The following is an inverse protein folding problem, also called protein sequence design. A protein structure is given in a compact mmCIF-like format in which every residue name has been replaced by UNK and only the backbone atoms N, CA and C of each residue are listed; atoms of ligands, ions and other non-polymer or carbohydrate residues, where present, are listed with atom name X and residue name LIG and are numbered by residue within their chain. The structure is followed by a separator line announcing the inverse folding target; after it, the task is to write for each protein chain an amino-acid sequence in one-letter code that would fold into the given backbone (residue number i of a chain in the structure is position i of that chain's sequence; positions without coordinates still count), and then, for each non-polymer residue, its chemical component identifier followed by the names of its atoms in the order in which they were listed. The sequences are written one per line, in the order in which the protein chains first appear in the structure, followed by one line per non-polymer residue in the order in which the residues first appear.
data_IF_760256774710
#
_entry.id   IF_760256774710
#
_cell.length_a   1.000
_cell.length_b   1.000
_cell.length_c   1.000
_cell.angle_alpha   90.00
_cell.angle_beta   90.00
_cell.angle_gamma   90.00
#
_symmetry.space_group_name_H-M   'P 1'
#
loop_
_entity.id
_entity.type
_entity.pdbx_description
1 polymer ?
#
# COMPACT_ATOMS: atom_id res chain seq x y z
N UNK A 1 -74.12 32.83 126.12
CA UNK A 1 -73.91 32.21 125.11
C UNK A 1 -74.28 32.86 124.09
N UNK A 2 -73.40 33.95 123.45
CA UNK A 2 -73.14 34.54 122.29
C UNK A 2 -73.41 33.97 120.72
N UNK A 3 -74.03 33.47 120.25
CA UNK A 3 -74.47 33.04 118.98
C UNK A 3 -74.16 34.06 118.00
N UNK A 4 -73.32 34.61 117.66
CA UNK A 4 -73.07 35.50 116.45
C UNK A 4 -73.16 35.19 114.77
N UNK A 5 -74.19 35.41 114.52
CA UNK A 5 -74.83 35.01 112.90
C UNK A 5 -74.38 35.81 112.20
N UNK A 6 -73.01 35.43 111.46
CA UNK A 6 -72.64 35.76 110.04
C UNK A 6 -73.03 35.72 109.00
N UNK A 7 -73.85 36.29 108.59
CA UNK A 7 -73.82 36.55 107.20
C UNK A 7 -72.77 36.78 105.91
N UNK A 8 -72.32 36.42 105.60
CA UNK A 8 -71.43 36.67 104.56
C UNK A 8 -71.78 36.61 103.39
N UNK A 9 -71.50 37.94 102.93
CA UNK A 9 -71.84 38.32 101.62
C UNK A 9 -70.84 38.12 100.66
N UNK A 10 -71.68 37.31 99.49
CA UNK A 10 -70.89 36.50 98.84
C UNK A 10 -70.64 37.52 97.38
N UNK A 11 -71.93 38.80 97.72
CA UNK A 11 -71.51 39.39 96.37
C UNK A 11 -70.26 39.99 95.74
N UNK A 12 -69.17 40.17 96.66
CA UNK A 12 -67.84 40.36 96.15
C UNK A 12 -67.14 39.10 95.04
N UNK A 13 -66.98 37.89 95.78
CA UNK A 13 -66.63 37.08 95.38
C UNK A 13 -67.53 36.49 94.06
N UNK A 14 -68.86 37.17 93.35
CA UNK A 14 -69.44 36.32 92.40
C UNK A 14 -68.83 37.69 91.09
N UNK A 15 -68.47 39.00 91.53
CA UNK A 15 -67.89 39.61 90.95
C UNK A 15 -66.76 39.44 90.40
N UNK A 16 -65.84 39.11 91.26
CA UNK A 16 -64.37 38.50 91.02
C UNK A 16 -64.47 37.18 89.93
N UNK A 17 -65.14 36.41 90.13
CA UNK A 17 -65.72 34.78 89.28
C UNK A 17 -65.95 35.21 87.84
N UNK A 18 -66.56 36.83 88.18
CA UNK A 18 -67.17 37.38 86.61
C UNK A 18 -65.95 38.29 85.90
N UNK A 19 -64.88 38.59 86.86
CA UNK A 19 -63.78 39.36 85.97
C UNK A 19 -62.94 38.08 85.26
N UNK A 20 -62.79 37.02 86.06
CA UNK A 20 -61.91 36.23 85.59
C UNK A 20 -62.48 34.90 84.97
N UNK A 21 -63.47 34.87 84.45
CA UNK A 21 -64.63 34.44 83.55
C UNK A 21 -64.27 35.22 82.12
N UNK A 22 -64.26 36.56 82.26
CA UNK A 22 -64.23 37.29 80.84
C UNK A 22 -62.57 37.04 80.95
N UNK A 23 -61.50 37.86 81.68
CA UNK A 23 -60.09 37.30 81.10
C UNK A 23 -60.14 36.13 80.70
N UNK A 24 -60.30 34.75 81.51
CA UNK A 24 -60.60 33.80 80.56
C UNK A 24 -61.10 33.60 78.94
N UNK A 25 -62.14 34.14 79.00
CA UNK A 25 -62.28 34.29 77.24
C UNK A 25 -61.56 35.06 76.48
N UNK A 26 -61.01 36.14 77.24
CA UNK A 26 -60.18 37.25 76.83
C UNK A 26 -58.84 36.57 76.16
N UNK A 27 -58.55 35.70 77.13
CA UNK A 27 -57.40 35.14 77.25
C UNK A 27 -57.41 33.29 76.40
N UNK A 28 -58.73 32.83 76.08
CA UNK A 28 -58.87 31.83 74.82
C UNK A 28 -58.89 32.46 73.66
N UNK A 29 -59.36 33.45 73.29
CA UNK A 29 -60.03 34.24 71.83
C UNK A 29 -58.58 34.49 71.46
N UNK A 30 -57.89 35.49 72.27
CA UNK A 30 -56.30 35.64 72.41
C UNK A 30 -55.56 34.09 71.48
N UNK A 31 -55.41 33.27 72.48
CA UNK A 31 -54.95 31.93 72.00
C UNK A 31 -55.33 31.46 70.61
N UNK A 32 -56.55 31.62 70.76
CA UNK A 32 -57.44 30.91 69.11
C UNK A 32 -57.21 31.56 68.18
N UNK A 33 -57.04 33.25 68.16
CA UNK A 33 -56.35 34.47 67.60
C UNK A 33 -54.78 33.98 66.64
N UNK A 34 -54.05 34.05 67.96
CA UNK A 34 -52.80 32.92 67.47
C UNK A 34 -52.70 31.79 67.04
N UNK A 35 -53.47 31.06 67.30
CA UNK A 35 -53.31 29.38 66.44
C UNK A 35 -53.55 29.67 65.06
N UNK A 36 -54.72 30.45 65.10
CA UNK A 36 -55.41 30.52 63.59
C UNK A 36 -54.28 31.53 62.66
N UNK A 37 -53.51 32.51 63.43
CA UNK A 37 -52.38 33.42 62.50
C UNK A 37 -50.92 32.81 62.38
N UNK A 38 -50.77 31.58 63.23
CA UNK A 38 -49.48 30.78 63.33
C UNK A 38 -49.82 29.79 62.42
N UNK A 39 -50.95 29.19 62.09
CA UNK A 39 -51.87 28.31 60.82
C UNK A 39 -51.65 28.63 59.69
N UNK A 40 -51.71 30.11 59.78
CA UNK A 40 -52.15 30.80 58.28
C UNK A 40 -50.51 31.33 58.27
N UNK A 41 -49.46 32.25 58.61
CA UNK A 41 -48.13 32.12 58.97
C UNK A 41 -47.83 30.60 58.56
N UNK A 42 -47.57 29.65 59.25
CA UNK A 42 -47.31 28.31 58.51
C UNK A 42 -47.46 28.04 57.11
N UNK A 43 -48.89 27.99 56.75
CA UNK A 43 -49.44 28.06 55.17
C UNK A 43 -48.47 28.79 54.44
N UNK A 44 -48.72 30.62 54.78
CA UNK A 44 -47.75 31.05 53.65
C UNK A 44 -46.17 30.74 53.71
N UNK A 45 -45.89 30.47 54.87
CA UNK A 45 -44.53 30.23 54.67
C UNK A 45 -44.26 28.59 54.13
N UNK A 46 -45.30 27.41 53.94
CA UNK A 46 -45.34 26.11 52.87
C UNK A 46 -45.26 26.73 51.65
N UNK A 47 -46.38 28.08 51.22
CA UNK A 47 -46.40 28.37 49.94
C UNK A 47 -45.67 28.92 49.42
N UNK A 48 -44.55 29.57 49.82
CA UNK A 48 -43.69 30.67 49.56
C UNK A 48 -42.27 29.58 49.76
N UNK A 49 -42.10 28.78 50.30
CA UNK A 49 -41.19 27.58 50.45
C UNK A 49 -41.59 26.66 48.79
N UNK A 50 -42.45 25.92 48.87
CA UNK A 50 -42.74 25.33 47.41
C UNK A 50 -42.53 26.05 46.28
N UNK A 51 -43.27 27.48 45.93
CA UNK A 51 -42.86 28.38 44.98
C UNK A 51 -41.16 28.17 45.06
N UNK A 52 -40.44 29.01 45.80
CA UNK A 52 -38.94 28.52 46.02
C UNK A 52 -38.41 27.51 45.37
N UNK A 53 -39.15 26.32 45.82
CA UNK A 53 -38.44 24.98 45.58
C UNK A 53 -38.80 24.77 43.97
N UNK A 54 -40.05 25.02 43.68
CA UNK A 54 -40.62 24.99 41.96
C UNK A 54 -39.48 25.95 40.86
N UNK A 55 -39.71 27.48 41.46
CA UNK A 55 -38.68 28.64 40.58
C UNK A 55 -36.73 27.94 40.74
N UNK A 56 -36.86 27.41 41.71
CA UNK A 56 -35.42 26.77 42.22
C UNK A 56 -35.00 25.84 40.70
N UNK A 57 -35.99 24.43 40.77
CA UNK A 57 -36.08 23.28 40.16
C UNK A 57 -36.40 23.57 38.31
N UNK A 58 -37.30 24.57 38.25
CA UNK A 58 -37.42 25.63 36.87
C UNK A 58 -35.68 25.48 36.54
N UNK A 59 -35.46 26.87 37.38
CA UNK A 59 -33.74 27.26 37.20
C UNK A 59 -32.90 26.32 36.93
N UNK A 60 -32.74 25.29 37.77
CA UNK A 60 -31.77 24.49 37.47
C UNK A 60 -32.04 23.43 36.37
N UNK A 61 -33.43 22.76 36.05
CA UNK A 61 -33.27 22.14 34.86
C UNK A 61 -33.11 22.74 33.50
N UNK A 62 -33.37 24.04 33.88
CA UNK A 62 -33.57 25.16 32.27
C UNK A 62 -31.71 25.35 32.51
N UNK A 63 -31.40 25.60 33.36
CA UNK A 63 -29.52 25.80 32.95
C UNK A 63 -29.11 24.52 32.54
N UNK A 64 -29.16 23.48 32.91
CA UNK A 64 -28.83 21.80 32.76
C UNK A 64 -29.18 21.43 31.33
N UNK A 65 -30.39 21.92 30.67
CA UNK A 65 -30.75 21.69 29.31
C UNK A 65 -29.87 22.76 28.35
N UNK A 66 -29.77 24.10 29.00
CA UNK A 66 -28.71 24.66 28.30
C UNK A 66 -27.44 24.35 28.16
N UNK A 67 -26.95 23.85 29.15
CA UNK A 67 -25.52 23.31 29.02
C UNK A 67 -25.55 21.93 28.27
N UNK A 68 -26.52 21.21 28.60
CA UNK A 68 -26.18 19.94 27.24
C UNK A 68 -26.17 21.04 25.97
N UNK A 69 -27.42 21.97 25.91
CA UNK A 69 -27.58 22.55 24.26
C UNK A 69 -26.01 23.14 24.16
N UNK A 70 -25.27 23.63 24.94
CA UNK A 70 -24.36 24.28 24.71
C UNK A 70 -22.46 23.34 24.05
N UNK A 71 -23.01 21.96 24.90
CA UNK A 71 -21.60 21.03 25.00
C UNK A 71 -22.34 20.44 23.76
N UNK A 72 -23.68 20.09 23.14
CA UNK A 72 -23.80 19.39 21.79
C UNK A 72 -23.35 20.59 20.92
N UNK A 73 -23.53 21.91 20.97
CA UNK A 73 -22.99 22.24 19.62
C UNK A 73 -21.83 22.66 19.65
N UNK A 74 -20.83 22.50 20.66
CA UNK A 74 -19.60 22.95 20.85
C UNK A 74 -18.63 21.11 20.13
N UNK A 75 -19.52 20.34 20.30
CA UNK A 75 -19.00 19.13 19.99
C UNK A 75 -19.57 18.80 18.46
N UNK A 76 -20.67 19.71 17.61
CA UNK A 76 -20.83 19.58 16.73
C UNK A 76 -19.99 20.67 15.66
N UNK A 77 -20.03 21.54 16.12
CA UNK A 77 -18.64 22.60 15.60
C UNK A 77 -17.30 22.25 15.50
N UNK A 78 -16.71 21.06 16.14
CA UNK A 78 -16.02 20.81 16.43
C UNK A 78 -15.43 19.60 15.36
N UNK A 79 -16.58 18.55 15.23
CA UNK A 79 -17.01 17.93 14.26
C UNK A 79 -16.95 18.44 12.81
N UNK A 80 -17.89 19.59 12.56
CA UNK A 80 -17.58 20.53 11.13
C UNK A 80 -16.15 21.13 10.60
N UNK A 81 -15.32 21.30 12.48
CA UNK A 81 -13.86 21.84 11.57
C UNK A 81 -13.04 20.73 10.89
N UNK A 82 -13.00 19.71 12.23
CA UNK A 82 -12.50 18.21 11.32
C UNK A 82 -13.07 17.77 9.97
N UNK A 83 -14.19 17.86 9.67
CA UNK A 83 -14.64 17.70 8.43
C UNK A 83 -14.26 18.42 7.35
N UNK A 84 -13.68 20.08 7.72
CA UNK A 84 -13.63 21.20 6.65
C UNK A 84 -12.29 20.81 6.76
N UNK A 85 -10.98 20.74 7.82
CA UNK A 85 -9.64 20.44 7.46
C UNK A 85 -9.51 19.06 6.77
N UNK A 86 -10.33 17.84 6.69
CA UNK A 86 -10.31 17.06 6.06
C UNK A 86 -10.41 16.65 4.32
N UNK A 87 -11.62 17.55 4.33
CA UNK A 87 -11.90 18.03 2.79
C UNK A 87 -10.62 18.80 2.47
N UNK A 88 -10.29 19.73 2.62
CA UNK A 88 -9.57 20.46 2.28
C UNK A 88 -7.76 19.31 2.29
N UNK A 89 -7.61 19.00 2.87
CA UNK A 89 -6.51 17.70 2.74
C UNK A 89 -6.92 16.75 1.70
N UNK A 90 -7.74 16.73 1.08
CA UNK A 90 -8.29 15.74 0.15
C UNK A 90 -8.52 16.84 -0.78
N UNK A 91 -8.63 18.07 -0.85
CA UNK A 91 -8.80 18.69 -2.80
C UNK A 91 -6.98 19.04 -2.61
N UNK A 92 -6.13 18.85 -1.63
CA UNK A 92 -4.80 18.93 -1.72
C UNK A 92 -4.43 18.06 -2.09
N UNK A 93 -4.44 16.26 -1.85
CA UNK A 93 -4.09 15.35 -2.55
C UNK A 93 -4.85 15.42 -4.07
N UNK A 94 -5.80 15.59 -3.84
CA UNK A 94 -6.59 15.27 -5.35
C UNK A 94 -5.45 16.31 -6.50
N UNK A 95 -5.02 17.72 -6.08
CA UNK A 95 -4.41 18.33 -6.93
C UNK A 95 -3.39 17.91 -7.18
N UNK A 96 -2.35 17.14 -6.11
CA UNK A 96 -1.34 16.34 -6.40
C UNK A 96 -1.34 15.57 -7.36
N UNK A 97 -2.53 14.27 -7.61
CA UNK A 97 -2.53 13.13 -8.47
C UNK A 97 -2.44 13.94 -9.79
N UNK A 98 -3.37 14.83 -9.44
CA UNK A 98 -3.85 15.47 -10.99
C UNK A 98 -2.11 15.84 -11.34
N UNK A 99 -1.73 16.48 -11.20
CA UNK A 99 -0.36 17.34 -11.49
C UNK A 99 0.63 15.74 -12.14
N UNK A 100 0.42 14.93 -10.61
CA UNK A 100 1.15 13.60 -11.36
C UNK A 100 0.83 12.97 -12.64
N UNK A 101 -0.71 12.93 -12.54
CA UNK A 101 -0.64 12.26 -13.60
C UNK A 101 -0.79 12.91 -14.83
N UNK A 102 -0.39 14.17 -14.87
CA UNK A 102 -0.41 14.89 -16.30
C UNK A 102 1.37 15.29 -16.51
N UNK A 103 2.37 14.82 -15.32
CA UNK A 103 3.78 14.93 -15.61
C UNK A 103 3.92 13.43 -16.17
N UNK A 104 3.17 12.15 -15.76
CA UNK A 104 3.56 10.63 -15.80
C UNK A 104 3.16 10.39 -17.63
N UNK A 105 1.78 11.43 -17.88
CA UNK A 105 1.56 11.24 -18.84
C UNK A 105 1.98 11.82 -20.33
N UNK A 106 2.38 12.89 -19.77
CA UNK A 106 3.20 13.92 -20.81
C UNK A 106 4.80 13.03 -20.99
N UNK A 107 5.59 12.71 -19.69
CA UNK A 107 6.55 11.39 -20.02
C UNK A 107 6.16 10.40 -20.71
N UNK A 108 5.26 9.92 -20.62
CA UNK A 108 5.08 8.92 -22.08
C UNK A 108 4.56 9.12 -22.80
N UNK A 109 3.86 10.20 -23.33
CA UNK A 109 3.52 10.69 -25.17
C UNK A 109 4.92 10.98 -25.10
N UNK A 110 6.22 11.83 -24.76
CA UNK A 110 6.95 12.16 -25.21
C UNK A 110 8.18 10.95 -25.59
N UNK A 111 8.31 9.77 -24.68
CA UNK A 111 9.08 8.76 -24.93
C UNK A 111 8.25 7.95 -26.00
N UNK A 112 7.38 8.18 -26.38
CA UNK A 112 6.20 7.30 -27.26
C UNK A 112 6.67 8.29 -28.89
N UNK A 113 6.76 9.31 -28.71
CA UNK A 113 6.74 9.91 -29.55
C UNK A 113 8.45 9.69 -30.01
N UNK A 114 9.18 9.78 -29.28
CA UNK A 114 10.65 9.95 -29.50
C UNK A 114 10.96 8.38 -29.78
N UNK A 115 10.27 7.10 -29.82
CA UNK A 115 10.70 6.07 -30.09
C UNK A 115 9.53 6.16 -31.65
N UNK A 116 8.77 6.44 -31.86
CA UNK A 116 7.90 6.83 -33.53
C UNK A 116 9.13 7.55 -34.49
N UNK A 117 9.84 8.17 -33.46
CA UNK A 117 10.83 9.15 -34.55
C UNK A 117 11.97 8.79 -34.81
N UNK A 118 12.65 7.72 -33.80
CA UNK A 118 13.47 6.72 -34.26
C UNK A 118 13.34 6.05 -35.04
N UNK A 119 11.87 5.19 -35.58
CA UNK A 119 11.60 3.86 -35.82
C UNK A 119 11.59 4.57 -37.55
N UNK A 120 10.51 5.97 -37.32
CA UNK A 120 10.96 5.86 -38.93
C UNK A 120 12.11 6.60 -39.64
N UNK A 121 13.84 6.96 -38.54
CA UNK A 121 14.65 7.59 -38.73
C UNK A 121 15.52 6.30 -39.46
N UNK A 122 15.56 5.13 -38.34
CA UNK A 122 16.03 3.98 -38.94
C UNK A 122 15.61 3.17 -40.22
N UNK A 123 13.65 3.06 -40.42
CA UNK A 123 13.50 2.50 -42.25
C UNK A 123 13.80 3.53 -42.31
N UNK A 124 14.10 5.12 -42.73
CA UNK A 124 14.89 6.14 -43.67
C UNK A 124 16.13 5.30 -44.27
N UNK A 125 16.88 4.98 -42.83
CA UNK A 125 18.40 4.73 -42.60
C UNK A 125 18.77 3.29 -43.63
N UNK A 126 17.79 2.38 -43.63
CA UNK A 126 17.62 0.98 -43.55
C UNK A 126 16.99 0.67 -45.62
N UNK A 127 16.29 1.81 -46.10
CA UNK A 127 16.08 2.37 -47.28
C UNK A 127 17.08 3.11 -48.19
N UNK A 128 17.85 4.04 -47.42
CA UNK A 128 18.74 4.85 -48.12
C UNK A 128 19.99 4.34 -48.84
N UNK A 129 20.47 3.08 -48.77
CA UNK A 129 21.37 2.43 -49.63
C UNK A 129 20.58 1.90 -50.63
N UNK A 130 19.34 1.22 -50.68
CA UNK A 130 18.82 0.67 -51.67
C UNK A 130 17.90 1.90 -53.16
N UNK A 131 17.95 2.86 -52.75
CA UNK A 131 17.86 4.27 -53.45
C UNK A 131 18.62 4.76 -53.85
N UNK A 132 19.60 5.04 -52.85
CA UNK A 132 21.11 5.46 -53.49
C UNK A 132 21.45 4.80 -54.62
N UNK A 133 21.63 3.38 -54.47
CA UNK A 133 21.96 2.58 -55.72
C UNK A 133 20.99 2.33 -56.83
N UNK A 134 19.76 2.94 -56.60
CA UNK A 134 18.88 3.07 -57.76
C UNK A 134 19.17 3.96 -58.66
N UNK A 135 19.39 5.06 -57.70
CA UNK A 135 18.93 6.38 -58.24
C UNK A 135 20.94 6.71 -58.91
N UNK A 136 21.92 6.80 -58.03
CA UNK A 136 23.08 7.21 -58.42
C UNK A 136 24.24 6.28 -58.85
N UNK A 137 23.92 4.87 -58.38
CA UNK A 137 24.84 4.08 -59.18
C UNK A 137 24.18 3.08 -60.21
N UNK A 138 22.99 3.06 -60.77
CA UNK A 138 22.56 2.75 -61.70
C UNK A 138 22.94 3.74 -63.16
N UNK A 139 22.56 4.71 -62.91
CA UNK A 139 22.68 5.99 -64.07
C UNK A 139 24.46 5.83 -64.13
N UNK A 140 25.38 6.03 -63.30
CA UNK A 140 26.61 6.07 -63.87
C UNK A 140 27.22 4.49 -64.48
N UNK A 141 26.55 3.72 -64.02
CA UNK A 141 26.90 2.57 -64.54
C UNK A 141 26.50 2.69 -66.20
N UNK A 142 25.37 2.83 -66.30
CA UNK A 142 24.66 2.94 -67.81
C UNK A 142 25.50 3.89 -68.53
N UNK A 143 25.60 4.91 -68.08
CA UNK A 143 26.28 5.93 -68.77
C UNK A 143 27.85 5.74 -69.09
N UNK A 144 28.39 5.12 -68.23
CA UNK A 144 30.14 4.46 -68.68
C UNK A 144 29.87 2.98 -69.28
N UNK A 145 28.97 2.38 -69.69
CA UNK A 145 28.70 1.24 -70.42
C UNK A 145 28.27 2.04 -71.75
N UNK A 146 27.42 2.76 -72.12
CA UNK A 146 27.13 3.80 -73.14
C UNK A 146 28.48 4.16 -73.62
N UNK A 147 29.63 4.84 -73.19
CA UNK A 147 30.55 5.55 -73.29
C UNK A 147 31.84 4.11 -73.83
N UNK A 148 31.87 3.24 -73.14
CA UNK A 148 32.70 2.09 -73.53
C UNK A 148 32.14 1.48 -75.26
N UNK A 149 31.21 0.95 -75.08
CA UNK A 149 30.42 0.70 -76.43
C UNK A 149 30.43 1.64 -77.73
N UNK A 150 30.37 2.84 -77.74
CA UNK A 150 30.82 4.12 -78.41
C UNK A 150 32.26 4.63 -78.90
N UNK A 151 32.97 3.94 -78.19
CA UNK A 151 34.35 4.31 -78.41
C UNK A 151 35.11 3.30 -79.51
N UNK A 152 34.45 2.59 -80.19
CA UNK A 152 35.30 1.52 -81.38
C UNK A 152 35.61 2.24 -82.65
N UNK A 153 36.96 2.73 -82.81
CA UNK A 153 36.51 3.19 -84.72
C UNK A 153 36.32 2.76 -85.43
N UNK A 154 35.13 2.56 -86.17
CA UNK A 154 34.32 1.60 -87.60
C UNK A 154 35.36 2.43 -88.97
N UNK A 155 36.80 2.06 -88.92
CA UNK A 155 37.24 2.32 -90.28
C UNK A 155 37.79 1.22 -90.69
N UNK A 156 37.89 0.47 -90.07
CA UNK A 156 38.39 -0.94 -90.76
C UNK A 156 38.20 -2.47 -90.50
N UNK A 157 38.05 -3.44 -91.45
CA UNK A 157 36.69 -4.70 -91.19
C UNK A 157 38.10 -5.53 -90.50
N UNK A 158 39.28 -5.30 -90.17
CA UNK A 158 40.17 -6.39 -89.11
C UNK A 158 39.90 -5.22 -87.64
N UNK A 159 39.65 -4.11 -87.78
CA UNK A 159 39.02 -3.40 -86.28
C UNK A 159 37.96 -4.26 -85.71
N UNK A 160 37.16 -4.32 -86.65
CA UNK A 160 35.88 -4.82 -86.65
C UNK A 160 36.12 -6.12 -85.58
N UNK A 161 36.70 -7.73 -86.11
CA UNK A 161 36.72 -8.59 -85.34
C UNK A 161 37.97 -8.76 -84.21
N UNK A 162 38.76 -7.69 -83.99
CA UNK A 162 39.45 -7.43 -82.85
C UNK A 162 38.51 -6.58 -81.88
N UNK A 163 37.89 -5.68 -82.26
CA UNK A 163 36.63 -4.67 -81.28
C UNK A 163 35.85 -6.12 -80.72
N UNK A 164 35.80 -6.72 -81.76
CA UNK A 164 34.09 -8.04 -80.67
C UNK A 164 34.60 -9.33 -80.29
N UNK A 165 36.32 -9.19 -80.30
CA UNK A 165 36.88 -10.28 -79.78
C UNK A 165 37.34 -8.95 -78.33
N UNK A 166 37.65 -7.75 -78.16
CA UNK A 166 37.83 -7.01 -76.75
C UNK A 166 36.30 -7.08 -75.84
N UNK A 167 35.48 -6.95 -76.67
CA UNK A 167 33.95 -6.62 -76.26
C UNK A 167 34.27 -7.97 -75.51
N UNK A 168 34.06 -8.67 -76.12
CA UNK A 168 33.64 -10.41 -75.46
C UNK A 168 34.48 -10.71 -74.20
N UNK A 169 35.51 -10.53 -74.60
CA UNK A 169 36.63 -10.67 -73.45
C UNK A 169 36.19 -9.98 -72.31
N UNK A 170 36.06 -8.36 -72.30
CA UNK A 170 35.64 -7.67 -71.27
C UNK A 170 34.43 -8.31 -70.73
N UNK A 171 33.33 -8.83 -71.69
CA UNK A 171 32.28 -9.31 -70.82
C UNK A 171 32.28 -10.78 -70.13
N UNK A 172 33.25 -11.40 -70.78
CA UNK A 172 33.73 -12.82 -69.58
C UNK A 172 34.52 -12.39 -68.49
N UNK A 173 35.80 -10.66 -68.71
CA UNK A 173 36.09 -10.68 -67.41
C UNK A 173 35.51 -10.36 -66.30
N UNK A 174 34.29 -9.25 -66.70
CA UNK A 174 33.01 -8.92 -65.72
C UNK A 174 32.41 -9.77 -65.07
N UNK A 175 32.00 -11.05 -66.17
CA UNK A 175 31.07 -12.22 -66.12
C UNK A 175 31.82 -12.95 -65.01
N UNK A 176 33.02 -12.96 -65.17
CA UNK A 176 34.10 -13.86 -64.11
C UNK A 176 33.91 -13.11 -62.91
N UNK A 177 33.94 -12.25 -62.59
CA UNK A 177 34.41 -11.19 -61.58
C UNK A 177 33.27 -11.52 -61.02
N UNK A 178 31.90 -11.21 -61.80
CA UNK A 178 30.76 -11.34 -60.73
C UNK A 178 30.26 -12.58 -60.02
N UNK A 179 30.41 -13.92 -60.96
CA UNK A 179 30.46 -15.05 -60.38
C UNK A 179 31.74 -15.49 -59.15
N UNK A 180 32.65 -14.34 -58.96
CA UNK A 180 33.85 -14.95 -58.29
C UNK A 180 33.44 -13.67 -56.87
N UNK A 181 32.56 -12.72 -56.87
CA UNK A 181 31.52 -11.84 -56.04
C UNK A 181 30.54 -12.77 -55.49
N UNK A 182 29.90 -12.97 -56.12
CA UNK A 182 28.36 -14.12 -55.68
C UNK A 182 29.13 -15.25 -54.83
N UNK A 183 30.28 -16.07 -55.17
CA UNK A 183 30.95 -17.00 -54.49
C UNK A 183 31.30 -16.58 -53.22
N UNK A 184 31.83 -15.64 -53.07
CA UNK A 184 32.37 -15.25 -51.85
C UNK A 184 31.17 -14.61 -51.08
N UNK A 185 30.25 -13.95 -51.74
CA UNK A 185 28.83 -13.49 -50.85
C UNK A 185 28.22 -14.83 -50.15
N UNK A 186 28.36 -16.30 -51.13
CA UNK A 186 27.46 -17.28 -50.52
C UNK A 186 28.63 -17.45 -49.30
N UNK A 187 29.51 -17.83 -49.05
CA UNK A 187 30.27 -18.19 -48.48
C UNK A 187 30.37 -16.98 -47.19
N UNK A 188 30.44 -15.88 -47.42
CA UNK A 188 30.34 -14.70 -46.31
C UNK A 188 29.10 -15.19 -45.47
N UNK A 189 27.80 -15.57 -46.10
CA UNK A 189 26.92 -15.91 -45.72
C UNK A 189 26.29 -16.97 -45.19
N UNK A 190 27.13 -17.95 -45.42
CA UNK A 190 27.38 -19.51 -44.68
C UNK A 190 28.05 -19.54 -43.24
N UNK A 191 28.94 -18.30 -43.46
CA UNK A 191 29.73 -18.08 -42.00
C UNK A 191 28.78 -17.66 -41.23
N UNK A 192 28.34 -16.45 -41.43
CA UNK A 192 27.11 -15.28 -40.82
C UNK A 192 26.53 -16.55 -40.38
N UNK A 193 25.73 -17.16 -40.81
CA UNK A 193 24.25 -18.18 -40.57
C UNK A 193 25.37 -19.28 -39.44
N UNK A 194 26.51 -19.97 -39.54
CA UNK A 194 27.12 -20.67 -38.62
C UNK A 194 27.37 -19.74 -37.11
N UNK A 195 27.73 -18.75 -37.47
CA UNK A 195 27.94 -17.82 -36.07
C UNK A 195 26.25 -17.08 -35.53
N UNK A 196 25.85 -17.38 -36.35
CA UNK A 196 23.95 -16.43 -35.86
C UNK A 196 23.78 -18.15 -35.57
N UNK A 197 23.63 -19.31 -35.82
CA UNK A 197 23.50 -20.38 -34.99
C UNK A 197 24.29 -21.09 -33.66
N UNK A 198 25.24 -20.65 -33.86
CA UNK A 198 25.64 -20.55 -32.29
C UNK A 198 25.20 -19.96 -31.31
N UNK A 199 25.31 -18.40 -31.93
CA UNK A 199 24.67 -17.31 -30.97
C UNK A 199 23.49 -17.26 -30.37
N UNK A 200 22.05 -18.15 -31.38
CA UNK A 200 21.36 -18.72 -30.83
C UNK A 200 21.57 -19.36 -30.02
N UNK A 201 21.75 -19.99 -28.88
CA UNK A 201 21.29 -20.64 -27.90
C UNK A 201 21.35 -22.20 -28.69
N UNK A 202 22.40 -23.16 -29.18
CA UNK A 202 21.91 -24.93 -29.56
C UNK A 202 20.97 -24.57 -28.18
N UNK A 203 19.67 -25.62 -28.68
CA UNK A 203 19.10 -26.26 -28.01
C UNK A 203 19.77 -27.51 -28.20
N UNK A 204 21.00 -27.52 -27.37
CA UNK A 204 21.91 -28.26 -26.77
C UNK A 204 20.97 -29.61 -25.84
N UNK A 205 21.61 -30.66 -26.45
CA UNK A 205 20.76 -31.82 -25.47
C UNK A 205 20.47 -31.37 -24.04
N UNK A 206 19.19 -30.61 -23.85
CA UNK A 206 19.11 -31.01 -22.33
C UNK A 206 19.61 -32.61 -21.39
N UNK A 207 20.93 -32.54 -21.03
CA UNK A 207 21.30 -33.14 -20.43
C UNK A 207 20.39 -32.96 -19.20
N UNK A 208 19.52 -33.50 -18.54
CA UNK A 208 18.71 -33.93 -17.33
C UNK A 208 19.44 -33.09 -16.46
N UNK A 209 19.52 -32.26 -15.98
CA UNK A 209 20.28 -30.97 -14.63
C UNK A 209 19.19 -30.88 -14.11
N UNK A 210 19.35 -32.25 -13.31
CA UNK A 210 18.17 -31.82 -11.92
C UNK A 210 18.80 -30.79 -11.20
N UNK A 211 17.51 -29.80 -11.41
CA UNK A 211 17.73 -28.49 -10.56
C UNK A 211 16.98 -28.52 -8.82
N UNK A 212 17.64 -28.60 -7.73
CA UNK A 212 17.32 -28.57 -6.27
C UNK A 212 16.80 -27.50 -6.11
N UNK A 213 15.62 -27.43 -5.75
CA UNK A 213 15.15 -26.20 -5.15
C UNK A 213 15.05 -25.94 -3.38
N UNK A 214 15.88 -24.99 -2.93
CA UNK A 214 16.16 -25.15 -2.03
C UNK A 214 14.68 -24.86 -0.48
N UNK A 215 14.05 -25.67 0.06
CA UNK A 215 13.31 -25.19 1.17
C UNK A 215 13.35 -25.04 2.52
N UNK A 216 12.67 -24.17 3.01
CA UNK A 216 12.86 -24.19 4.34
C UNK A 216 11.35 -24.09 5.04
N UNK A 217 11.58 -25.19 6.26
CA UNK A 217 10.16 -25.99 7.56
C UNK A 217 10.74 -25.93 8.52
N UNK A 218 9.65 -25.17 9.08
CA UNK A 218 9.31 -24.42 10.34
C UNK A 218 8.60 -24.90 11.20
N UNK A 219 8.91 -26.20 11.97
CA UNK A 219 7.60 -26.33 13.39
C UNK A 219 7.94 -25.56 14.86
N UNK A 220 6.78 -25.33 14.72
CA UNK A 220 6.30 -24.99 16.17
C UNK A 220 5.27 -25.51 17.04
N UNK A 221 5.51 -25.90 17.78
CA UNK A 221 4.59 -26.43 19.02
C UNK A 221 3.91 -25.25 20.04
N UNK A 222 2.71 -25.31 19.95
CA UNK A 222 2.02 -23.91 20.27
C UNK A 222 0.90 -24.62 21.75
N UNK A 223 1.04 -25.77 21.93
CA UNK A 223 0.38 -26.14 23.11
C UNK A 223 0.94 -27.44 23.87
N UNK A 224 0.42 -27.38 24.76
CA UNK A 224 0.98 -28.86 26.24
C UNK A 224 0.65 -30.01 25.46
N UNK A 225 -0.23 -29.83 24.43
CA UNK A 225 -0.94 -31.16 23.57
C UNK A 225 0.22 -31.76 22.73
N UNK A 226 1.37 -30.91 22.17
CA UNK A 226 2.47 -31.42 21.48
C UNK A 226 1.85 -31.36 20.19
N UNK A 227 0.70 -30.42 19.86
CA UNK A 227 0.38 -30.28 18.49
C UNK A 227 1.38 -29.51 17.64
N UNK A 228 2.35 -30.04 17.00
CA UNK A 228 2.73 -29.56 15.47
C UNK A 228 2.78 -28.87 14.54
N UNK A 229 2.58 -27.72 14.97
CA UNK A 229 2.00 -26.68 13.02
C UNK A 229 3.70 -26.77 12.15
N UNK A 230 2.99 -26.81 11.02
CA UNK A 230 4.45 -27.14 10.25
C UNK A 230 4.37 -25.60 9.19
N UNK A 231 5.48 -24.64 9.15
CA UNK A 231 4.97 -23.26 7.99
C UNK A 231 6.41 -23.92 6.99
N UNK A 232 5.48 -24.48 5.80
CA UNK A 232 7.09 -24.42 4.00
C UNK A 232 6.98 -22.94 3.74
N UNK A 233 8.17 -22.72 3.78
CA UNK A 233 8.81 -21.36 3.09
C UNK A 233 9.39 -21.74 1.93
N UNK A 234 8.95 -20.98 0.74
CA UNK A 234 9.67 -21.11 -0.45
C UNK A 234 9.96 -19.99 -0.81
N UNK A 235 10.81 -19.61 -1.94
CA UNK A 235 11.62 -18.33 -2.69
C UNK A 235 10.72 -17.85 -3.07
N UNK A 236 9.85 -16.53 -3.03
CA UNK A 236 8.70 -16.03 -4.04
C UNK A 236 9.19 -15.48 -5.11
N UNK A 237 10.48 -14.95 -5.47
CA UNK A 237 10.81 -14.63 -6.67
C UNK A 237 11.16 -15.04 -7.64
N UNK A 238 11.41 -16.63 -7.97
CA UNK A 238 11.88 -16.76 -9.06
C UNK A 238 10.29 -18.34 -9.41
N UNK A 239 9.78 -18.44 -8.05
CA UNK A 239 9.01 -20.09 -8.99
C UNK A 239 7.18 -19.44 -8.96
N UNK A 240 6.37 -20.18 -9.87
CA UNK A 240 5.36 -19.80 -10.00
C UNK A 240 4.02 -20.46 -8.84
N UNK A 241 3.10 -19.59 -8.66
CA UNK A 241 2.20 -19.64 -7.35
C UNK A 241 1.61 -21.46 -7.90
N UNK A 242 1.86 -21.95 -9.00
CA UNK A 242 1.31 -23.45 -8.72
C UNK A 242 2.40 -24.23 -8.82
N UNK A 243 3.91 -23.97 -8.92
CA UNK A 243 5.19 -24.56 -8.65
C UNK A 243 5.29 -24.65 -7.26
N UNK A 244 5.32 -23.63 -6.49
CA UNK A 244 4.95 -23.36 -5.11
C UNK A 244 3.92 -24.52 -4.24
N UNK A 245 2.70 -24.29 -4.57
CA UNK A 245 1.48 -25.28 -3.93
C UNK A 245 1.54 -26.75 -4.18
N UNK A 246 2.62 -27.28 -5.29
CA UNK A 246 3.33 -28.58 -5.75
C UNK A 246 3.64 -28.95 -5.15
N UNK A 247 5.12 -27.76 -4.51
CA UNK A 247 5.88 -28.00 -3.80
C UNK A 247 5.33 -28.14 -2.24
N UNK A 248 4.70 -27.73 -1.37
CA UNK A 248 4.19 -27.68 -0.46
C UNK A 248 3.05 -28.90 -0.06
N UNK A 249 3.09 -29.42 -0.88
CA UNK A 249 1.67 -30.73 -1.10
C UNK A 249 2.92 -32.07 -1.17
N UNK A 250 3.84 -31.83 -1.44
CA UNK A 250 4.89 -32.98 -1.91
C UNK A 250 5.58 -33.38 -0.97
N UNK A 251 6.07 -31.95 0.25
CA UNK A 251 6.58 -31.47 1.41
C UNK A 251 5.77 -32.19 2.35
N UNK A 252 4.70 -31.55 2.71
CA UNK A 252 3.41 -31.81 3.24
C UNK A 252 3.30 -33.53 3.73
N UNK A 253 3.00 -34.19 3.02
CA UNK A 253 2.79 -35.33 1.85
C UNK A 253 4.04 -36.86 3.13
N UNK A 254 5.34 -36.27 3.02
CA UNK A 254 6.29 -36.53 3.15
C UNK A 254 7.18 -36.39 5.13
N UNK A 255 6.51 -35.29 5.19
CA UNK A 255 6.88 -34.53 6.41
C UNK A 255 7.18 -35.27 7.62
N UNK A 256 6.53 -36.60 7.77
CA UNK A 256 6.27 -37.67 8.80
C UNK A 256 7.32 -38.70 8.30
N UNK A 257 7.81 -38.78 7.79
CA UNK A 257 9.08 -39.73 6.93
C UNK A 257 10.38 -38.80 7.25
N UNK A 258 10.52 -37.55 7.65
CA UNK A 258 11.62 -36.83 8.01
C UNK A 258 12.19 -36.82 9.24
N UNK A 259 13.50 -37.08 9.40
CA UNK A 259 14.11 -37.88 10.61
C UNK A 259 15.41 -36.26 10.48
N UNK A 260 15.19 -35.27 11.53
CA UNK A 260 16.24 -33.95 11.41
C UNK A 260 17.18 -34.73 12.17
N UNK A 261 18.42 -34.45 11.64
CA UNK A 261 20.20 -34.42 12.52
C UNK A 261 19.99 -32.83 12.62
N UNK A 262 20.36 -32.73 14.17
CA UNK A 262 21.38 -31.70 14.45
C UNK A 262 22.54 -31.73 13.53
N UNK A 263 22.40 -30.35 12.99
CA UNK A 263 23.42 -30.05 12.13
C UNK A 263 24.93 -29.51 13.65
N UNK A 264 26.24 -29.85 12.86
CA UNK A 264 27.49 -29.49 14.03
C UNK A 264 27.50 -27.99 14.13
N UNK A 265 27.68 -27.33 12.66
CA UNK A 265 27.85 -25.78 12.78
C UNK A 265 27.10 -24.89 12.13
N UNK A 266 26.91 -23.77 12.56
CA UNK A 266 26.26 -22.52 11.18
C UNK A 266 27.30 -22.17 10.27
N UNK A 267 26.36 -22.37 8.85
CA UNK A 267 27.15 -21.86 7.75
C UNK A 267 27.46 -20.86 8.00
N UNK A 268 28.60 -20.28 7.82
CA UNK A 268 29.46 -19.01 7.23
C UNK A 268 28.56 -18.18 6.62
N UNK A 269 27.98 -18.80 5.35
CA UNK A 269 27.37 -17.80 4.31
C UNK A 269 26.11 -17.11 5.05
N UNK A 270 25.12 -18.35 5.54
CA UNK A 270 24.07 -17.95 6.65
C UNK A 270 23.98 -17.06 7.49
N UNK A 271 25.06 -16.80 8.39
CA UNK A 271 25.67 -15.67 9.37
C UNK A 271 26.33 -14.60 8.73
N UNK A 272 26.80 -14.67 7.19
CA UNK A 272 27.09 -13.45 6.84
C UNK A 272 26.20 -13.21 6.65
N UNK A 273 25.21 -13.26 5.89
CA UNK A 273 23.81 -12.67 5.24
C UNK A 273 22.94 -12.19 6.23
N UNK A 274 22.46 -13.55 7.28
CA UNK A 274 21.98 -12.71 8.42
C UNK A 274 22.48 -11.51 8.99
N UNK A 275 23.79 -11.58 9.29
CA UNK A 275 24.48 -10.09 9.71
C UNK A 275 24.38 -8.77 9.13
N UNK A 276 24.41 -8.89 7.49
CA UNK A 276 23.92 -8.02 6.43
C UNK A 276 22.35 -7.55 6.55
N UNK A 277 21.46 -8.26 6.87
CA UNK A 277 20.29 -8.20 7.21
C UNK A 277 19.86 -7.18 8.24
N UNK A 278 20.82 -8.20 9.76
CA UNK A 278 20.73 -7.16 10.53
C UNK A 278 21.26 -5.92 10.91
N UNK A 279 21.98 -5.83 10.03
CA UNK A 279 22.96 -4.06 10.08
C UNK A 279 21.95 -3.80 9.32
N UNK A 280 21.14 -3.83 8.10
CA UNK A 280 20.37 -2.75 7.47
C UNK A 280 19.24 -2.70 8.16
N UNK A 281 18.65 -3.44 9.14
CA UNK A 281 17.68 -3.31 9.57
C UNK A 281 17.36 -2.03 10.80
N UNK A 282 16.53 -0.80 10.45
CA UNK A 282 16.78 -0.04 11.37
C UNK A 282 16.23 0.07 12.65
N UNK A 283 16.34 -0.95 13.21
CA UNK A 283 16.00 -1.79 14.46
C UNK A 283 17.33 -1.54 15.44
N UNK A 284 16.59 -0.56 16.54
CA UNK A 284 17.65 -0.57 17.86
C UNK A 284 18.87 -1.53 17.94
N UNK A 285 19.83 -0.70 18.55
CA UNK A 285 21.36 -1.68 18.89
C UNK A 285 21.01 -3.13 19.92
N UNK A 286 19.96 -2.63 20.75
CA UNK A 286 19.46 -3.28 21.80
C UNK A 286 18.76 -5.19 21.23
N UNK A 287 18.29 -4.70 20.31
CA UNK A 287 17.49 -5.97 19.43
C UNK A 287 18.08 -6.79 18.61
N UNK A 288 19.13 -5.92 17.94
CA UNK A 288 19.80 -6.51 16.99
C UNK A 288 21.40 -7.46 17.90
N UNK A 289 21.65 -7.03 18.96
CA UNK A 289 22.46 -7.67 20.02
C UNK A 289 21.75 -9.39 20.65
N UNK A 290 20.27 -8.45 20.89
CA UNK A 290 19.23 -10.18 21.05
C UNK A 290 19.04 -10.60 19.84
N UNK A 291 18.65 -10.40 18.90
CA UNK A 291 18.76 -11.08 17.92
C UNK A 291 20.26 -12.07 17.54
N UNK A 292 21.16 -11.51 17.10
CA UNK A 292 22.41 -12.25 17.15
C UNK A 292 22.50 -13.08 18.53
N UNK A 293 22.43 -13.19 19.42
CA UNK A 293 21.95 -13.86 20.53
C UNK A 293 21.13 -15.40 20.68
N UNK A 294 19.88 -15.06 20.22
CA UNK A 294 19.01 -15.94 19.52
C UNK A 294 19.62 -16.72 18.47
N UNK A 295 19.72 -16.33 17.15
CA UNK A 295 20.71 -16.94 15.98
C UNK A 295 21.74 -18.00 16.88
N UNK A 296 22.51 -17.57 17.29
CA UNK A 296 23.26 -18.46 17.86
C UNK A 296 23.21 -19.44 18.82
N UNK A 297 22.27 -18.66 19.60
CA UNK A 297 21.61 -20.29 20.19
C UNK A 297 20.25 -21.17 19.66
N UNK A 298 20.37 -20.51 18.66
CA UNK A 298 19.02 -21.77 17.90
C UNK A 298 20.31 -22.59 16.99
N UNK A 299 20.12 -24.09 16.97
CA UNK A 299 20.83 -24.77 16.50
C UNK A 299 19.61 -25.20 15.42
N UNK A 300 19.86 -25.38 14.23
CA UNK A 300 19.26 -25.44 12.84
C UNK A 300 19.37 -27.77 12.80
N UNK A 301 18.20 -28.33 12.39
CA UNK A 301 18.62 -29.57 11.97
C UNK A 301 18.51 -29.31 10.32
N UNK A 302 19.23 -30.73 9.83
CA UNK A 302 19.52 -30.60 8.22
C UNK A 302 18.86 -32.26 8.39
N UNK A 303 18.27 -32.29 6.91
CA UNK A 303 17.40 -33.66 6.49
C UNK A 303 19.13 -34.24 6.46
N UNK A 304 18.89 -35.89 6.22
CA UNK A 304 19.74 -36.77 6.12
C UNK A 304 19.99 -37.53 4.79
N UNK A 305 18.84 -37.16 4.14
CA UNK A 305 18.78 -37.59 2.26
C UNK A 305 18.96 -36.90 1.35
N UNK A 306 19.69 -37.16 0.11
CA UNK A 306 19.40 -36.24 -0.55
C UNK A 306 18.45 -36.84 -2.16
N UNK A 307 17.58 -37.30 -0.98
CA UNK A 307 16.06 -37.96 -2.12
C UNK A 307 14.76 -37.75 -1.38
N UNK A 308 14.57 -36.45 -2.18
CA UNK A 308 13.28 -35.96 -2.01
C UNK A 308 12.33 -35.51 -3.31
#
# INVERSE_FOLDING_TARGET
MAYIDCVVDTNPMAQEIHSVSNHIKGTTTAVVAMQTAVVLAEKKAADHVCDNVNKGFYTLIRSQISQKIAKLQSDVDSHLMQLNAQKKQLLAIRGRMERDYNMISSRYLKLFNGLNQNLKQRIFELDKPTVDFAVKELEKVSNRTKYLTATVPVSQLESLAASQKIIASNVKFRGLRVINSMTNFLADMSEQKKLTDRILLEKGNVENSTLSVPVVISECNFDKFDSKNIDIQLNNAQLSKQTQSTIKNTVNSNIENIEWQPSKEIDKEVKSEFSKYLSNSGSSQRVKDMANKLFMANNFQTLKNEQL
#
